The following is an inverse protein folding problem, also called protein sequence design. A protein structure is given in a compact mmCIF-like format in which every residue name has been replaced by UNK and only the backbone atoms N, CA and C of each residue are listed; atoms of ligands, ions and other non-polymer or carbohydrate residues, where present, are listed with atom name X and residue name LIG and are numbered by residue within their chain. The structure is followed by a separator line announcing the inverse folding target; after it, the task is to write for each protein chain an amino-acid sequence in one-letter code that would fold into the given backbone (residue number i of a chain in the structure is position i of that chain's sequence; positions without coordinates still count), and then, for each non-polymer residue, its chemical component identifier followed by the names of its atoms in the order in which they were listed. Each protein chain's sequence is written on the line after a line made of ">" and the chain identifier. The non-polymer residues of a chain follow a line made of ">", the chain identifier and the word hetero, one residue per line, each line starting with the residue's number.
data_IF_456571513275
#
_entry.id   IF_456571513275
#
_cell.length_a   1.000
_cell.length_b   1.000
_cell.length_c   1.000
_cell.angle_alpha   90.00
_cell.angle_beta   90.00
_cell.angle_gamma   90.00
#
_symmetry.space_group_name_H-M   'P 1'
#
loop_
_entity.id
_entity.type
_entity.pdbx_description
1 polymer ?
#
# COMPACT_ATOMS: atom_id res chain seq x y z
N UNK A 1 -29.49 -3.27 55.06
CA UNK A 1 -28.89 -4.10 53.91
C UNK A 1 -29.83 -3.98 52.76
N UNK A 2 -29.15 -4.32 51.54
CA UNK A 2 -29.94 -4.38 50.23
C UNK A 2 -30.22 -3.14 49.42
N UNK A 3 -29.06 -2.91 48.79
CA UNK A 3 -29.21 -1.71 47.63
C UNK A 3 -29.69 -1.66 46.88
N UNK A 4 -30.99 -0.91 46.42
CA UNK A 4 -32.44 -1.03 45.51
C UNK A 4 -31.91 -0.07 43.90
N UNK A 5 -30.50 -0.54 43.58
CA UNK A 5 -30.20 0.01 42.29
C UNK A 5 -30.35 -0.76 41.60
N UNK A 6 -31.41 -1.17 40.36
CA UNK A 6 -31.20 -1.29 39.12
C UNK A 6 -32.27 -0.49 38.43
N UNK A 7 -31.68 0.57 37.89
CA UNK A 7 -32.38 1.47 36.97
C UNK A 7 -32.40 0.48 35.72
N UNK A 8 -33.90 0.68 35.03
CA UNK A 8 -33.80 0.16 33.52
C UNK A 8 -33.57 1.85 33.17
N UNK A 9 -33.07 1.12 32.07
CA UNK A 9 -32.27 2.08 30.77
C UNK A 9 -31.30 2.52 31.31
N UNK A 10 -30.02 1.33 31.08
CA UNK A 10 -28.73 2.07 30.58
C UNK A 10 -27.75 0.49 29.71
N UNK A 11 -29.10 0.26 28.67
CA UNK A 11 -28.46 -0.56 28.16
C UNK A 11 -28.26 0.38 26.94
N UNK A 12 -27.64 1.11 26.20
CA UNK A 12 -26.81 1.25 24.95
C UNK A 12 -26.55 0.17 24.10
N UNK A 13 -27.59 -0.09 23.13
CA UNK A 13 -27.27 -1.84 22.42
C UNK A 13 -25.58 -1.25 21.30
N UNK A 14 -25.45 0.37 20.92
CA UNK A 14 -24.61 0.67 19.84
C UNK A 14 -23.96 1.66 20.19
N UNK A 15 -22.73 1.10 20.26
CA UNK A 15 -21.70 1.61 19.35
C UNK A 15 -20.07 1.11 19.60
N UNK A 16 -20.17 -0.15 19.17
CA UNK A 16 -19.02 -0.96 18.44
C UNK A 16 -17.98 -0.45 18.52
N UNK A 17 -16.89 -0.88 19.36
CA UNK A 17 -15.56 -1.40 19.98
C UNK A 17 -15.11 -2.13 19.24
N UNK A 18 -15.58 -2.59 18.18
CA UNK A 18 -15.11 -3.51 17.94
C UNK A 18 -13.56 -2.90 16.76
N UNK A 19 -12.55 -2.57 17.29
CA UNK A 19 -11.36 -2.24 17.16
C UNK A 19 -11.34 -3.29 15.69
N UNK A 20 -11.66 -3.24 15.07
CA UNK A 20 -11.23 -4.19 13.65
C UNK A 20 -9.94 -3.94 13.57
N UNK A 21 -9.17 -4.87 13.45
CA UNK A 21 -7.88 -4.93 13.44
C UNK A 21 -7.84 -4.87 11.81
N UNK A 22 -7.27 -3.39 11.76
CA UNK A 22 -5.68 -2.98 10.42
C UNK A 22 -7.23 -3.34 8.94
N UNK A 23 -7.90 -2.62 8.53
CA UNK A 23 -8.20 -2.10 7.05
C UNK A 23 -6.97 -1.37 6.66
N UNK A 24 -5.62 -2.03 6.74
CA UNK A 24 -4.95 -1.81 5.27
C UNK A 24 -4.40 -3.04 4.31
N UNK A 25 -5.92 -3.03 4.04
CA UNK A 25 -5.91 -3.37 2.20
C UNK A 25 -5.57 -2.22 1.71
N UNK A 26 -4.12 -2.05 1.28
CA UNK A 26 -3.07 -1.55 0.32
C UNK A 26 -3.07 -2.69 -0.48
N UNK A 27 -4.20 -2.38 -1.50
CA UNK A 27 -3.80 -3.71 -2.43
C UNK A 27 -5.37 -2.72 -3.32
N UNK A 28 -5.01 -1.35 -3.78
CA UNK A 28 -5.75 -0.85 -5.02
C UNK A 28 -5.32 -1.24 -6.09
N UNK A 29 -5.57 -1.95 -7.12
CA UNK A 29 -5.61 -1.92 -7.94
C UNK A 29 -6.41 -0.80 -8.70
N UNK A 30 -5.47 -0.59 -9.90
CA UNK A 30 -5.67 -0.21 -11.18
C UNK A 30 -5.37 1.38 -11.68
N UNK A 31 -4.32 1.63 -10.84
CA UNK A 31 -3.97 3.10 -11.33
C UNK A 31 -2.60 2.98 -12.00
N UNK A 32 -2.20 2.90 -13.24
CA UNK A 32 -1.04 2.47 -13.88
C UNK A 32 0.00 3.26 -14.13
N UNK A 33 -0.14 4.52 -13.40
CA UNK A 33 0.74 5.49 -12.74
C UNK A 33 1.54 5.01 -11.25
N UNK A 34 0.52 4.38 -10.67
CA UNK A 34 1.12 4.31 -8.80
C UNK A 34 1.67 2.55 -9.35
N UNK A 35 0.99 1.75 -9.93
CA UNK A 35 2.22 0.43 -10.31
C UNK A 35 3.38 0.68 -11.07
N UNK A 36 4.12 1.71 -11.98
CA UNK A 36 4.89 2.24 -11.93
C UNK A 36 5.65 2.63 -11.17
N UNK A 37 5.21 3.14 -10.34
CA UNK A 37 6.15 4.09 -9.38
C UNK A 37 6.66 2.83 -8.14
N UNK A 38 5.63 2.00 -8.13
CA UNK A 38 6.06 0.70 -6.87
C UNK A 38 7.00 -0.41 -7.82
N UNK A 39 7.00 -0.31 -9.44
CA UNK A 39 7.80 -1.04 -10.11
C UNK A 39 9.13 -0.64 -9.85
N UNK A 40 9.48 0.84 -10.04
CA UNK A 40 10.81 1.21 -9.63
C UNK A 40 11.60 0.81 -8.51
N UNK A 41 10.39 1.54 -7.62
CA UNK A 41 11.09 0.91 -6.64
C UNK A 41 11.39 0.14 -6.08
N UNK A 42 11.06 -1.06 -6.44
CA UNK A 42 11.36 -2.35 -6.20
C UNK A 42 12.52 -3.14 -7.46
N UNK A 43 12.70 -2.23 -8.61
CA UNK A 43 13.87 -2.18 -9.18
C UNK A 43 15.12 -1.93 -8.79
N UNK A 44 14.83 -0.63 -8.25
CA UNK A 44 15.67 0.09 -7.41
C UNK A 44 16.56 -0.58 -6.07
N UNK A 45 15.71 -1.10 -5.38
CA UNK A 45 16.00 -2.00 -4.49
C UNK A 45 16.72 -3.37 -5.15
N UNK A 46 16.40 -3.88 -6.13
CA UNK A 46 16.83 -5.13 -6.25
C UNK A 46 17.99 -4.52 -6.89
N UNK A 47 19.06 -3.50 -7.27
CA UNK A 47 20.28 -3.25 -8.12
C UNK A 47 20.77 -2.94 -6.63
N UNK A 48 20.66 -2.51 -5.71
CA UNK A 48 21.40 -2.03 -4.24
C UNK A 48 21.58 -3.50 -3.53
N UNK A 49 20.86 -4.14 -3.87
CA UNK A 49 20.54 -5.72 -2.99
C UNK A 49 22.21 -6.31 -3.26
N UNK A 50 23.00 -6.71 -2.75
CA UNK A 50 24.21 -7.26 -2.38
C UNK A 50 24.02 -8.60 -2.90
N UNK A 51 22.78 -9.34 -2.35
CA UNK A 51 22.34 -10.76 -3.25
C UNK A 51 21.86 -10.96 -4.24
N UNK A 52 21.59 -9.89 -4.93
CA UNK A 52 21.19 -9.99 -6.72
C UNK A 52 22.36 -10.33 -7.19
N UNK A 53 22.15 -11.00 -8.61
CA UNK A 53 23.49 -11.18 -9.15
C UNK A 53 23.28 -10.00 -10.37
N UNK A 54 24.78 -9.97 -10.70
CA UNK A 54 25.17 -8.99 -11.69
C UNK A 54 24.11 -8.94 -12.76
N UNK A 55 23.97 -10.41 -13.61
CA UNK A 55 22.51 -10.11 -14.34
C UNK A 55 21.32 -9.24 -14.31
N UNK A 56 21.20 -9.58 -13.20
CA UNK A 56 19.60 -9.11 -12.25
C UNK A 56 19.36 -8.10 -12.02
N UNK A 57 20.83 -7.55 -11.86
CA UNK A 57 20.85 -5.73 -11.48
C UNK A 57 20.84 -5.06 -12.81
N UNK A 58 21.66 -5.67 -14.02
CA UNK A 58 21.76 -4.94 -15.23
C UNK A 58 20.09 -5.56 -15.91
N UNK A 59 19.72 -6.07 -16.02
CA UNK A 59 17.96 -6.07 -15.78
C UNK A 59 17.14 -5.29 -15.66
N UNK A 60 17.37 -5.22 -14.25
CA UNK A 60 16.91 -4.34 -13.16
C UNK A 60 17.04 -2.40 -13.78
N UNK A 61 18.26 -2.79 -14.03
CA UNK A 61 19.13 -1.18 -14.21
C UNK A 61 18.52 -0.86 -15.93
N UNK A 62 18.31 -1.68 -16.82
CA UNK A 62 17.31 -1.53 -18.03
C UNK A 62 15.97 -1.36 -17.99
N UNK A 63 15.45 -2.66 -17.23
CA UNK A 63 14.00 -1.54 -16.77
C UNK A 63 13.70 -0.72 -16.21
N UNK A 64 14.52 -0.12 -15.15
CA UNK A 64 14.08 1.16 -14.66
C UNK A 64 14.54 2.27 -15.58
N UNK A 65 15.55 2.00 -16.57
CA UNK A 65 15.43 3.74 -17.52
C UNK A 65 14.34 3.15 -18.78
N UNK A 66 13.95 2.49 -19.07
CA UNK A 66 12.48 2.34 -19.86
C UNK A 66 11.59 2.49 -19.17
N UNK A 67 11.42 2.91 -17.65
CA UNK A 67 10.53 3.15 -17.24
C UNK A 67 10.36 4.62 -16.83
N UNK A 68 11.66 5.30 -16.53
CA UNK A 68 11.48 6.93 -16.70
C UNK A 68 11.70 7.39 -17.84
N UNK A 69 12.03 6.77 -18.90
CA UNK A 69 11.24 7.06 -20.59
C UNK A 69 9.84 7.13 -20.60
N UNK A 70 9.43 6.37 -20.64
CA UNK A 70 7.95 6.34 -20.48
C UNK A 70 7.05 7.27 -19.73
N UNK A 71 7.54 7.77 -18.34
CA UNK A 71 7.08 9.05 -17.93
C UNK A 71 7.66 10.15 -18.62
N UNK A 72 8.09 10.17 -19.29
CA UNK A 72 8.23 11.45 -20.30
C UNK A 72 7.26 11.46 -21.26
N UNK A 73 6.65 10.86 -21.80
CA UNK A 73 5.71 10.59 -23.06
C UNK A 73 4.16 10.48 -22.25
N UNK A 74 4.00 9.98 -21.41
CA UNK A 74 3.17 10.54 -20.65
C UNK A 74 1.91 11.39 -20.18
N UNK A 75 2.21 12.81 -21.01
CA UNK A 75 2.00 13.98 -20.62
C UNK A 75 1.62 14.71 -22.44
N UNK A 76 0.34 14.26 -22.98
CA UNK A 76 -0.26 15.01 -23.31
C UNK A 76 -2.07 14.44 -23.02
N UNK A 77 -2.79 15.16 -22.05
CA UNK A 77 -4.03 15.39 -21.94
C UNK A 77 -3.97 17.09 -21.64
N UNK A 78 -4.80 17.34 -22.75
CA UNK A 78 -5.14 18.82 -23.14
C UNK A 78 -5.64 19.49 -22.08
#
# INVERSE_FOLDING_TARGET
>A
MAASLRSKLDLSPEAQEERVLGDKAVGGIDNDADHLANVRGGLKAAISNPNTSNKAKREAEEKLAMLDERKKEGSPTA
#
